data_IF_776966787735
#
_entry.id   IF_776966787735
#
_cell.length_a   1.000
_cell.length_b   1.000
_cell.length_c   1.000
_cell.angle_alpha   90.00
_cell.angle_beta   90.00
_cell.angle_gamma   90.00
#
_symmetry.space_group_name_H-M   'P 1'
#
loop_
_entity.id
_entity.type
_entity.pdbx_description
1 polymer ?
#
# COMPACT_ATOMS: atom_id res chain seq x y z
N UNK A 1 -0.47 25.51 19.04
CA UNK A 1 0.26 24.28 18.57
C UNK A 1 -0.84 23.12 18.84
N UNK A 2 -1.22 22.90 19.85
CA UNK A 2 -2.26 21.77 20.36
C UNK A 2 -3.63 21.70 19.72
N UNK A 3 -3.66 23.41 19.76
CA UNK A 3 -5.80 23.59 19.60
C UNK A 3 -5.61 23.66 18.17
N UNK A 4 -4.35 23.21 17.21
CA UNK A 4 -4.75 23.64 15.66
C UNK A 4 -4.73 21.91 15.28
N UNK A 5 -3.77 21.53 16.20
CA UNK A 5 -3.79 19.84 15.91
C UNK A 5 -5.29 19.11 16.01
N UNK A 6 -5.60 19.60 16.90
CA UNK A 6 -6.78 18.40 17.21
C UNK A 6 -7.72 18.45 16.53
N UNK A 7 -8.23 20.46 16.43
CA UNK A 7 -9.23 20.15 15.18
C UNK A 7 -8.95 20.03 13.63
N UNK A 8 -7.94 19.70 13.38
CA UNK A 8 -7.28 19.12 12.62
C UNK A 8 -7.63 17.67 11.75
N UNK A 9 -6.74 16.80 13.36
CA UNK A 9 -6.96 15.68 13.37
C UNK A 9 -7.81 14.89 14.45
N UNK A 10 -9.01 15.82 15.04
CA UNK A 10 -9.88 15.35 16.34
C UNK A 10 -9.81 14.49 16.96
N UNK A 11 -8.27 14.88 17.24
CA UNK A 11 -7.66 14.35 18.26
C UNK A 11 -8.68 13.50 19.81
N UNK A 12 -9.66 14.52 20.25
CA UNK A 12 -10.64 14.91 21.34
C UNK A 12 -11.39 13.88 20.63
N UNK A 13 -12.37 13.74 19.69
CA UNK A 13 -13.30 12.83 19.00
C UNK A 13 -12.29 11.49 18.95
N UNK A 14 -11.57 11.49 18.46
CA UNK A 14 -10.81 10.24 18.18
C UNK A 14 -10.18 9.61 19.67
N UNK A 15 -10.51 10.30 21.06
CA UNK A 15 -10.38 9.90 21.76
C UNK A 15 -8.82 9.92 22.15
N UNK A 16 -7.78 10.45 21.70
CA UNK A 16 -5.80 10.15 21.92
C UNK A 16 -5.50 11.52 21.66
N UNK A 17 -3.85 11.42 22.36
CA UNK A 17 -3.57 12.93 22.69
C UNK A 17 -1.81 12.61 21.59
N UNK A 18 -1.73 13.41 20.90
CA UNK A 18 0.00 13.95 20.28
C UNK A 18 0.89 12.98 20.64
N UNK A 19 0.96 12.56 21.93
CA UNK A 19 2.18 11.66 22.50
C UNK A 19 1.76 10.22 21.55
N UNK A 20 0.71 10.06 21.81
CA UNK A 20 -0.25 8.22 21.43
C UNK A 20 0.06 8.18 19.80
N UNK A 21 -0.41 9.46 19.26
CA UNK A 21 -0.52 9.40 18.04
C UNK A 21 1.17 9.25 17.16
N UNK A 22 2.36 9.96 18.17
CA UNK A 22 3.30 9.71 17.73
C UNK A 22 3.78 8.17 17.74
N UNK A 23 3.91 7.72 19.31
CA UNK A 23 4.04 6.40 19.44
C UNK A 23 3.51 5.54 18.21
N UNK A 24 2.50 5.40 18.13
CA UNK A 24 1.65 4.84 17.09
C UNK A 24 2.09 4.85 15.60
N UNK A 25 2.50 5.82 15.33
CA UNK A 25 3.45 6.38 13.88
C UNK A 25 4.79 5.25 14.43
N UNK A 26 5.14 5.66 15.42
CA UNK A 26 6.80 5.11 15.30
C UNK A 26 6.51 3.58 15.22
N UNK A 27 5.81 3.02 16.34
CA UNK A 27 5.08 1.66 16.12
C UNK A 27 5.06 1.00 14.38
N UNK A 28 3.82 1.24 13.80
CA UNK A 28 4.03 1.18 12.86
C UNK A 28 4.36 1.63 11.35
N UNK A 29 5.39 2.29 11.62
CA UNK A 29 6.63 2.36 10.72
C UNK A 29 7.68 1.33 10.71
N UNK A 30 8.04 0.80 12.41
CA UNK A 30 9.36 -0.07 12.66
C UNK A 30 8.36 -1.90 12.57
N UNK A 31 7.05 -1.72 12.58
CA UNK A 31 6.71 -3.07 11.77
C UNK A 31 6.69 -3.15 10.25
N UNK A 32 6.59 -2.15 9.67
CA UNK A 32 6.74 -1.99 8.30
C UNK A 32 8.09 -1.66 7.44
N UNK A 33 8.86 -1.58 8.46
CA UNK A 33 10.64 -0.86 8.01
C UNK A 33 10.83 -2.00 7.18
N UNK A 34 10.87 -3.56 7.43
CA UNK A 34 10.98 -4.53 6.58
C UNK A 34 10.88 -4.98 4.83
N UNK A 35 10.08 -3.86 4.64
CA UNK A 35 9.70 -3.58 3.50
C UNK A 35 10.72 -2.89 2.73
N UNK A 36 11.34 -1.48 3.33
CA UNK A 36 13.01 -1.55 2.93
C UNK A 36 13.78 -2.02 2.24
N UNK A 37 13.78 -3.78 2.70
CA UNK A 37 15.06 -4.65 2.58
C UNK A 37 14.22 -5.41 1.35
N UNK A 38 12.95 -6.23 2.19
CA UNK A 38 13.01 -7.46 1.70
C UNK A 38 12.31 -6.89 -0.54
N UNK A 39 11.70 -6.13 -0.23
CA UNK A 39 11.09 -5.24 -1.76
C UNK A 39 12.15 -5.02 -3.03
N UNK A 40 13.46 -4.40 -2.75
CA UNK A 40 14.65 -4.59 -2.93
C UNK A 40 15.21 -5.79 -3.19
N UNK A 41 14.55 -7.16 -2.25
CA UNK A 41 15.67 -8.34 -2.74
C UNK A 41 14.67 -9.02 -3.72
N UNK A 42 13.67 -8.70 -3.76
CA UNK A 42 12.48 -9.71 -4.77
C UNK A 42 12.75 -8.63 -5.87
N UNK A 43 12.91 -7.93 -6.18
CA UNK A 43 12.45 -7.12 -7.80
C UNK A 43 14.01 -6.88 -8.37
N UNK A 44 14.90 -7.07 -7.58
CA UNK A 44 16.23 -7.08 -8.27
C UNK A 44 16.45 -8.65 -8.59
N UNK A 45 15.43 -9.58 -8.73
CA UNK A 45 15.53 -11.05 -8.78
C UNK A 45 14.85 -10.72 -10.44
N UNK A 46 14.20 -9.65 -10.79
CA UNK A 46 13.27 -9.51 -11.96
C UNK A 46 14.37 -8.46 -12.53
N UNK A 47 15.62 -8.40 -12.02
CA UNK A 47 16.28 -7.73 -13.06
C UNK A 47 16.40 -5.89 -12.26
N UNK A 48 15.99 -5.77 -11.43
CA UNK A 48 15.51 -4.44 -11.66
C UNK A 48 17.30 -3.92 -10.59
N UNK A 49 17.55 -2.20 -10.39
CA UNK A 49 18.14 -1.75 -9.24
C UNK A 49 17.82 -2.12 -8.43
N UNK A 50 18.73 -2.69 -7.19
CA UNK A 50 18.12 -2.57 -5.77
C UNK A 50 18.14 -1.47 -5.11
N UNK A 51 19.11 -0.35 -5.29
CA UNK A 51 19.31 1.09 -4.45
C UNK A 51 18.43 1.72 -5.15
N UNK A 52 18.00 1.59 -6.52
CA UNK A 52 16.80 2.76 -7.32
C UNK A 52 15.79 1.93 -6.71
N UNK A 53 14.93 0.76 -6.46
CA UNK A 53 14.02 0.44 -6.08
C UNK A 53 13.31 0.48 -4.82
N UNK A 54 14.37 0.81 -3.60
CA UNK A 54 14.99 0.97 -2.16
C UNK A 54 14.01 2.45 -2.03
N UNK A 55 14.73 3.13 -2.94
CA UNK A 55 14.59 4.73 -3.00
C UNK A 55 13.34 5.09 -3.25
N UNK A 56 12.84 4.09 -4.45
CA UNK A 56 11.21 4.56 -4.98
C UNK A 56 10.23 3.85 -3.97
N UNK A 57 10.53 3.08 -3.35
CA UNK A 57 9.82 2.34 -2.40
C UNK A 57 9.57 3.61 -1.18
N UNK A 58 10.73 3.74 -0.67
CA UNK A 58 10.27 4.89 0.21
C UNK A 58 10.09 5.94 0.37
N UNK A 59 10.18 6.51 -0.88
CA UNK A 59 9.73 7.86 -1.50
C UNK A 59 8.42 7.80 -1.56
N UNK A 60 7.95 7.08 -2.23
CA UNK A 60 6.25 6.13 -2.79
C UNK A 60 5.73 6.56 -1.50
N UNK A 61 6.01 5.56 -0.56
CA UNK A 61 5.08 5.26 0.85
C UNK A 61 5.05 6.16 1.76
N UNK A 62 6.43 7.14 1.49
CA UNK A 62 6.14 8.60 2.36
C UNK A 62 5.28 9.51 1.71
N UNK A 63 5.45 9.27 0.77
CA UNK A 63 4.59 10.86 -0.15
C UNK A 63 3.11 9.65 0.11
N UNK A 64 2.85 8.43 -0.49
CA UNK A 64 1.67 8.33 -0.42
C UNK A 64 0.57 8.36 1.13
N UNK A 65 1.79 8.27 2.53
CA UNK A 65 1.29 8.04 3.60
C UNK A 65 1.00 9.44 4.05
N UNK A 66 1.81 10.13 3.58
CA UNK A 66 1.50 11.59 3.79
C UNK A 66 0.38 12.13 3.16
N UNK A 67 0.12 11.71 2.22
CA UNK A 67 -1.46 12.29 1.24
C UNK A 67 -2.46 11.93 2.07
N UNK A 68 -2.14 10.57 2.49
CA UNK A 68 -3.53 9.56 3.58
C UNK A 68 -3.95 10.69 5.08
N UNK A 69 -2.49 11.08 5.39
CA UNK A 69 -2.29 11.21 6.78
C UNK A 69 -3.03 13.17 6.83
N UNK A 70 -2.18 13.77 5.96
CA UNK A 70 -2.70 15.30 5.52
C UNK A 70 -3.48 15.63 4.83
N UNK A 71 -3.96 15.09 3.75
CA UNK A 71 -5.21 15.27 2.93
C UNK A 71 -6.02 14.55 3.21
N UNK A 72 -6.26 12.94 3.32
CA UNK A 72 -7.49 12.32 3.74
C UNK A 72 -7.84 12.19 4.92
N UNK A 73 -6.95 12.69 6.16
CA UNK A 73 -7.09 12.73 7.56
C UNK A 73 -7.51 11.83 8.06
N UNK A 74 -7.16 10.24 7.29
CA UNK A 74 -7.50 9.16 7.85
C UNK A 74 -5.54 8.33 8.37
N UNK A 75 -5.94 7.42 9.50
CA UNK A 75 -4.69 7.00 9.98
C UNK A 75 -4.22 5.54 9.12
N UNK A 76 -3.92 5.67 7.96
CA UNK A 76 -3.12 4.74 7.14
C UNK A 76 -2.05 4.83 6.98
N UNK A 77 -1.11 3.78 7.09
CA UNK A 77 -0.04 3.90 6.10
C UNK A 77 -0.38 2.73 4.92
N UNK A 78 0.50 3.44 3.53
CA UNK A 78 0.36 3.37 2.58
C UNK A 78 1.94 2.49 2.15
N UNK A 79 2.12 1.19 1.88
CA UNK A 79 3.50 0.63 1.58
C UNK A 79 2.93 -0.65 0.25
N UNK A 80 3.81 -1.06 -0.99
CA UNK A 80 3.76 -1.58 -1.28
C UNK A 80 2.85 -3.19 -0.88
N UNK A 81 2.21 -3.71 -1.46
CA UNK A 81 1.72 -5.38 -1.15
C UNK A 81 2.46 -6.70 -1.62
N UNK A 82 3.59 -6.69 -0.55
CA UNK A 82 4.11 -7.54 -0.69
C UNK A 82 4.11 -9.07 -1.66
N UNK A 83 2.47 -9.63 -1.68
CA UNK A 83 2.06 -10.72 -2.70
C UNK A 83 2.23 -10.45 -4.15
N UNK A 84 1.78 -8.79 -4.45
CA UNK A 84 1.72 -8.90 -5.38
C UNK A 84 3.58 -8.61 -6.11
N UNK A 85 4.06 -7.83 -5.47
CA UNK A 85 5.58 -7.61 -6.25
C UNK A 85 6.20 -9.50 -5.96
N UNK A 86 5.65 -10.34 -5.37
CA UNK A 86 6.15 -11.60 -5.96
C UNK A 86 5.62 -11.94 -6.58
N UNK A 87 4.05 -11.83 -7.19
CA UNK A 87 3.43 -12.35 -8.16
C UNK A 87 4.44 -11.63 -9.64
N UNK A 88 4.92 -10.50 -9.10
CA UNK A 88 5.31 -9.82 -10.70
C UNK A 88 6.58 -10.14 -10.69
N UNK A 89 7.47 -10.50 -9.79
CA UNK A 89 8.86 -11.11 -10.05
C UNK A 89 9.31 -12.41 -10.48
N UNK A 90 8.12 -13.34 -9.41
CA UNK A 90 7.94 -14.78 -10.36
C UNK A 90 7.15 -15.47 -10.71
N UNK A 91 6.24 -14.59 -11.16
CA UNK A 91 5.04 -15.16 -12.00
C UNK A 91 4.99 -14.48 -13.11
N UNK A 92 5.04 -12.81 -13.29
CA UNK A 92 5.39 -12.44 -14.61
C UNK A 92 6.55 -12.62 -14.99
N UNK A 93 7.80 -11.99 -14.30
CA UNK A 93 9.03 -11.67 -14.86
C UNK A 93 10.15 -12.86 -15.28
N UNK A 94 9.44 -13.96 -14.39
CA UNK A 94 10.89 -15.41 -13.97
C UNK A 94 9.83 -16.39 -14.77
N UNK A 95 8.18 -15.67 -14.33
CA UNK A 95 7.78 -17.49 -14.77
C UNK A 95 7.68 -17.49 -16.25
N UNK A 96 6.58 -16.13 -16.69
CA UNK A 96 6.08 -15.72 -17.90
C UNK A 96 7.34 -15.61 -19.49
N UNK A 97 8.97 -14.84 -18.39
CA UNK A 97 9.69 -14.88 -19.08
C UNK A 97 9.45 -12.85 -19.76
N UNK A 98 8.63 -12.54 -19.25
CA UNK A 98 8.64 -10.67 -19.68
C UNK A 98 9.55 -9.65 -19.20
N UNK A 99 10.23 -9.34 -19.68
CA UNK A 99 10.69 -7.68 -19.13
C UNK A 99 10.36 -7.01 -18.08
N UNK A 100 10.72 -6.53 -17.06
CA UNK A 100 10.25 -6.06 -15.75
C UNK A 100 9.91 -4.33 -16.39
N UNK A 101 10.17 -4.20 -17.69
CA UNK A 101 9.64 -2.62 -17.86
C UNK A 101 8.65 -2.76 -18.46
N UNK A 102 7.94 -4.19 -19.60
CA UNK A 102 6.81 -4.25 -19.62
C UNK A 102 6.10 -5.34 -18.97
N UNK A 103 6.45 -5.77 -17.80
CA UNK A 103 5.39 -6.02 -16.32
C UNK A 103 5.29 -4.63 -15.76
N UNK A 104 6.03 -3.34 -15.61
CA UNK A 104 5.79 -1.98 -14.68
C UNK A 104 4.75 -1.48 -16.15
N UNK A 105 4.72 -1.47 -17.20
CA UNK A 105 3.87 -0.71 -18.34
C UNK A 105 2.93 -1.60 -17.99
N UNK A 106 2.53 -2.80 -17.67
CA UNK A 106 0.87 -3.48 -17.15
C UNK A 106 0.58 -3.06 -16.31
N UNK A 107 1.22 -2.81 -15.14
CA UNK A 107 0.82 -2.22 -13.52
C UNK A 107 0.31 -1.17 -13.62
N UNK A 108 1.08 -0.06 -14.33
CA UNK A 108 0.70 1.11 -14.66
C UNK A 108 -0.60 1.53 -15.23
N UNK A 109 -1.21 0.62 -16.53
CA UNK A 109 -2.24 0.59 -17.57
C UNK A 109 -3.30 -0.02 -16.20
N UNK A 110 -2.99 -1.10 -15.41
CA UNK A 110 -4.14 -1.66 -14.32
C UNK A 110 -4.74 -0.14 -13.59
N UNK A 111 -3.69 -0.13 -13.12
CA UNK A 111 -3.93 1.13 -12.04
C UNK A 111 -4.42 2.66 -12.59
N UNK A 112 -4.15 3.03 -13.69
CA UNK A 112 -5.19 3.69 -14.46
C UNK A 112 -6.73 3.43 -14.51
N UNK A 113 -7.06 1.90 -15.11
CA UNK A 113 -7.84 1.62 -15.15
C UNK A 113 -8.73 1.20 -13.80
N UNK A 114 -8.05 0.60 -12.66
CA UNK A 114 -9.00 0.95 -11.65
C UNK A 114 -9.16 2.14 -11.31
N UNK A 115 -8.71 3.21 -11.40
CA UNK A 115 -8.87 4.41 -10.97
C UNK A 115 -9.87 4.75 -11.50
N UNK A 116 -10.00 4.54 -13.09
CA UNK A 116 -11.47 4.81 -14.03
C UNK A 116 -12.06 4.14 -13.29
N UNK A 117 -12.54 2.58 -12.85
CA UNK A 117 -13.48 2.24 -12.55
C UNK A 117 -13.91 2.47 -10.68
N UNK A 118 -12.96 3.09 -10.56
CA UNK A 118 -13.26 3.80 -8.84
C UNK A 118 -13.98 5.27 -8.97
N UNK A 119 -13.69 5.69 -9.95
CA UNK A 119 -14.36 7.55 -10.23
C UNK A 119 -15.68 6.97 -11.13
N UNK A 120 -15.94 6.19 -11.90
CA UNK A 120 -17.32 4.94 -12.19
C UNK A 120 -18.33 4.93 -11.11
N UNK A 121 -17.64 4.75 -10.23
CA UNK A 121 -18.52 4.04 -8.99
C UNK A 121 -18.88 2.11 -9.32
N UNK A 122 -18.16 1.75 -10.77
CA UNK A 122 -18.26 0.56 -10.38
C UNK A 122 -18.26 -0.95 -9.70
N UNK A 123 -17.22 0.14 -8.67
CA UNK A 123 -16.51 -0.78 -7.57
C UNK A 123 -17.49 -1.25 -6.71
N UNK A 124 -18.61 -0.56 -6.23
CA UNK A 124 -19.62 -0.67 -5.31
C UNK A 124 -20.31 -2.01 -5.74
N UNK A 125 -21.03 -2.28 -6.94
CA UNK A 125 -21.19 -3.13 -8.06
C UNK A 125 -20.95 -4.79 -7.49
N UNK A 126 -19.12 -4.40 -8.26
CA UNK A 126 -18.58 -5.47 -7.68
C UNK A 126 -18.33 -6.53 -6.27
N UNK A 127 -18.33 -4.90 -5.26
CA UNK A 127 -18.32 -5.37 -3.96
C UNK A 127 -19.61 -6.15 -3.26
N UNK A 128 -20.95 -5.50 -4.18
CA UNK A 128 -22.24 -6.91 -3.87
C UNK A 128 -22.52 -7.85 -4.68
N UNK A 129 -21.42 -7.58 -5.81
CA UNK A 129 -21.69 -9.20 -6.17
C UNK A 129 -21.07 -10.59 -5.73
N UNK A 130 -19.78 -10.06 -5.00
CA UNK A 130 -18.94 -11.18 -4.02
C UNK A 130 -19.80 -11.57 -2.62
N UNK A 131 -20.00 -13.03 -2.65
CA UNK A 131 -20.76 -13.27 -1.96
C UNK A 131 -20.07 -12.80 -0.02
N UNK A 132 -20.29 -12.59 0.76
CA UNK A 132 -20.29 -12.88 2.37
C UNK A 132 -18.90 -13.52 2.65
N UNK A 133 -19.29 -15.28 2.32
CA UNK A 133 -18.18 -16.12 2.34
C UNK A 133 -17.13 -15.98 2.06
N UNK A 134 -16.92 -15.56 0.72
CA UNK A 134 -15.63 -15.25 -0.16
C UNK A 134 -15.01 -14.07 0.33
N UNK A 135 -15.66 -13.07 0.76
CA UNK A 135 -15.02 -11.81 0.84
C UNK A 135 -14.17 -12.04 2.95
N UNK A 136 -14.85 -13.10 3.20
CA UNK A 136 -14.14 -13.65 4.83
C UNK A 136 -13.34 -14.60 4.27
N UNK A 137 -13.56 -15.37 3.61
CA UNK A 137 -12.28 -16.44 3.48
C UNK A 137 -11.42 -15.29 2.73
N UNK A 138 -11.47 -14.07 2.02
CA UNK A 138 -10.02 -13.69 1.40
C UNK A 138 -9.48 -12.99 2.52
N UNK A 139 -10.37 -12.09 3.28
CA UNK A 139 -9.75 -11.52 4.50
C UNK A 139 -8.74 -12.66 5.41
N UNK A 140 -9.45 -13.56 6.01
CA UNK A 140 -8.80 -14.90 6.69
C UNK A 140 -7.45 -15.36 5.82
N UNK A 141 -7.22 -15.34 4.42
CA UNK A 141 -6.21 -15.69 3.70
C UNK A 141 -5.01 -14.91 3.74
N UNK A 142 -5.48 -13.34 3.28
CA UNK A 142 -4.49 -12.53 4.08
C UNK A 142 -3.96 -12.26 5.46
N UNK A 143 -4.75 -12.72 6.48
CA UNK A 143 -4.32 -12.76 7.45
C UNK A 143 -2.92 -14.18 8.31
N UNK A 144 -3.44 -15.15 7.39
CA UNK A 144 -2.89 -16.25 7.35
C UNK A 144 -1.42 -16.22 6.99
N UNK A 145 -1.00 -15.00 5.98
CA UNK A 145 0.49 -14.60 6.00
C UNK A 145 0.81 -13.84 5.91
#
# INVERSE_FOLDING_TARGET
>A
MYRILDRFFRLSEHQTTVKREILAGVTTFSTMAYILFVNPSILSEAGMDAGAVMVATAASAAISTLIMGLYANYPFVLAPGMGLNAYFTYGVCLGLGYSWQTALGAVFWSGGLFLLLNLLRIRQLIACAVPTPLRLAVAAGMGLF
#
